data_IF_593547642982
#
_entry.id   IF_593547642982
#
_cell.length_a   1.000
_cell.length_b   1.000
_cell.length_c   1.000
_cell.angle_alpha   90.00
_cell.angle_beta   90.00
_cell.angle_gamma   90.00
#
_symmetry.space_group_name_H-M   'P 1'
#
loop_
_entity.id
_entity.type
_entity.pdbx_description
1 polymer ?
#
# COMPACT_ATOMS: atom_id res chain seq x y z
N UNK A 1 18.38 77.37 82.29
CA UNK A 1 18.02 77.84 80.51
C UNK A 1 18.97 76.91 80.02
N UNK A 2 18.89 75.93 79.10
CA UNK A 2 17.98 75.33 78.53
C UNK A 2 18.13 73.66 77.98
N UNK A 3 17.39 72.91 78.01
CA UNK A 3 17.58 71.37 77.42
C UNK A 3 15.83 70.71 77.45
N UNK A 4 15.20 71.29 77.19
CA UNK A 4 14.04 70.21 76.69
C UNK A 4 14.33 69.24 76.01
N UNK A 5 14.47 67.54 76.12
CA UNK A 5 14.37 66.69 75.68
C UNK A 5 13.25 66.33 75.41
N UNK A 6 12.41 66.37 73.94
CA UNK A 6 11.28 66.19 73.51
C UNK A 6 10.99 65.01 73.24
N UNK A 7 10.61 64.02 73.92
CA UNK A 7 10.64 62.85 73.33
C UNK A 7 9.44 62.57 72.75
N UNK A 8 9.51 62.72 71.31
CA UNK A 8 8.05 62.26 70.24
C UNK A 8 8.63 61.81 69.21
N UNK A 9 8.81 60.64 68.54
CA UNK A 9 8.36 60.16 67.74
C UNK A 9 7.56 58.63 67.39
N UNK A 10 7.41 57.92 68.50
CA UNK A 10 6.75 56.91 68.53
C UNK A 10 5.89 56.86 68.03
N UNK A 11 5.14 57.58 68.31
CA UNK A 11 3.48 57.49 68.24
C UNK A 11 3.16 57.65 67.20
N UNK A 12 3.62 58.25 66.53
CA UNK A 12 3.49 59.07 64.63
C UNK A 12 3.60 57.82 63.95
N UNK A 13 4.67 57.01 64.13
CA UNK A 13 5.43 55.51 62.96
C UNK A 13 3.86 54.55 63.42
N UNK A 14 3.86 54.74 64.44
CA UNK A 14 2.10 53.49 65.16
C UNK A 14 1.61 53.80 64.08
N UNK A 15 0.87 55.24 63.90
CA UNK A 15 -0.38 55.30 63.10
C UNK A 15 -0.54 55.24 61.36
N UNK A 16 0.82 55.23 61.29
CA UNK A 16 1.31 55.54 59.77
C UNK A 16 1.36 53.74 59.36
N UNK A 17 1.80 53.14 60.14
CA UNK A 17 2.11 51.34 59.87
C UNK A 17 0.51 50.56 60.21
N UNK A 18 0.03 51.09 61.07
CA UNK A 18 -1.55 51.02 60.79
C UNK A 18 -1.94 51.02 59.66
N UNK A 19 -2.26 52.42 59.63
CA UNK A 19 -2.96 53.22 57.96
C UNK A 19 -2.35 52.08 57.02
N UNK A 20 -1.34 51.92 56.85
CA UNK A 20 -0.21 51.15 55.70
C UNK A 20 -1.01 49.27 55.71
N UNK A 21 -0.96 49.00 56.88
CA UNK A 21 -1.42 47.68 57.01
C UNK A 21 -2.73 47.53 56.69
N UNK A 22 -3.63 48.33 56.82
CA UNK A 22 -5.07 48.43 56.44
C UNK A 22 -5.51 48.54 55.40
N UNK A 23 -4.67 49.43 54.46
CA UNK A 23 -4.75 49.39 53.03
C UNK A 23 -4.14 47.82 52.60
N UNK A 24 -3.08 48.04 52.85
CA UNK A 24 -2.66 46.34 52.14
C UNK A 24 -3.61 45.05 52.62
N UNK A 25 -3.96 45.04 53.69
CA UNK A 25 -5.11 43.82 54.00
C UNK A 25 -6.33 44.00 53.04
N UNK A 26 -7.01 45.10 52.55
CA UNK A 26 -7.80 45.51 51.58
C UNK A 26 -7.65 45.37 50.72
N UNK A 27 -6.62 46.04 49.74
CA UNK A 27 -6.14 45.28 48.71
C UNK A 27 -6.22 43.77 47.98
N UNK A 28 -5.35 43.19 49.45
CA UNK A 28 -5.16 41.55 49.28
C UNK A 28 -6.38 41.19 49.31
N UNK A 29 -7.47 41.08 50.33
CA UNK A 29 -8.83 40.63 49.98
C UNK A 29 -9.42 40.79 48.85
N UNK A 30 -9.61 42.08 48.36
CA UNK A 30 -9.79 42.09 47.06
C UNK A 30 -9.89 41.65 46.35
N UNK A 31 -8.32 41.65 45.84
CA UNK A 31 -7.69 40.27 44.70
C UNK A 31 -7.82 39.06 45.10
N UNK A 32 -7.43 38.87 46.19
CA UNK A 32 -7.53 37.60 46.62
C UNK A 32 -9.05 36.48 46.52
N UNK A 33 -10.29 37.49 46.33
CA UNK A 33 -11.84 37.28 45.66
C UNK A 33 -11.88 37.46 44.75
N UNK A 34 -10.90 38.48 43.64
CA UNK A 34 -10.62 38.42 42.01
C UNK A 34 -10.77 37.77 41.43
N UNK A 35 -9.37 37.09 41.77
CA UNK A 35 -8.89 35.76 41.29
C UNK A 35 -9.61 34.49 40.87
N UNK A 36 -9.98 33.82 42.13
CA UNK A 36 -11.12 32.88 41.73
C UNK A 36 -12.19 32.67 40.91
N UNK A 37 -13.04 34.50 40.86
CA UNK A 37 -13.92 34.77 39.51
C UNK A 37 -13.62 34.35 38.64
N UNK A 38 -12.13 35.30 38.33
CA UNK A 38 -11.59 35.08 36.61
C UNK A 38 -11.11 33.22 36.40
N UNK A 39 -10.64 32.65 37.68
CA UNK A 39 -10.19 31.17 37.40
C UNK A 39 -11.88 31.04 36.84
N UNK A 40 -12.91 30.71 37.86
CA UNK A 40 -14.57 29.77 37.76
C UNK A 40 -14.53 30.20 35.93
N UNK A 41 -14.37 31.70 35.51
CA UNK A 41 -14.67 32.48 34.20
C UNK A 41 -14.46 31.63 33.43
N UNK A 42 -12.99 31.47 33.24
CA UNK A 42 -12.05 30.71 32.13
C UNK A 42 -12.11 29.59 32.30
N UNK A 43 -12.79 28.33 33.28
CA UNK A 43 -12.91 27.31 33.54
C UNK A 43 -14.07 26.98 32.19
N UNK A 44 -14.99 27.67 32.44
CA UNK A 44 -16.73 27.95 32.04
C UNK A 44 -16.40 27.75 30.72
N UNK A 45 -15.47 28.85 30.13
CA UNK A 45 -14.97 29.06 28.76
C UNK A 45 -14.56 27.52 28.31
N UNK A 46 -13.24 26.81 29.00
CA UNK A 46 -12.43 26.44 28.62
C UNK A 46 -13.26 24.51 28.43
N UNK A 47 -13.54 23.94 27.67
CA UNK A 47 -14.36 22.68 27.99
C UNK A 47 -13.56 21.50 28.26
N UNK A 48 -12.22 21.55 28.48
CA UNK A 48 -11.67 20.43 28.20
C UNK A 48 -10.32 20.37 29.56
N UNK A 49 -10.72 20.52 30.95
CA UNK A 49 -9.72 20.45 31.75
C UNK A 49 -9.81 19.36 32.84
N UNK A 50 -8.96 18.43 33.04
CA UNK A 50 -9.29 16.99 33.81
C UNK A 50 -9.11 17.40 35.47
N UNK A 51 -8.49 18.40 35.46
CA UNK A 51 -8.26 18.25 37.21
C UNK A 51 -9.27 19.63 37.62
N UNK A 52 -10.94 19.33 36.97
CA UNK A 52 -11.27 20.76 38.06
C UNK A 52 -11.50 20.76 39.19
N UNK A 53 -11.42 19.62 40.12
CA UNK A 53 -11.12 19.74 41.73
C UNK A 53 -9.66 20.30 41.97
N UNK A 54 -8.94 20.17 41.50
CA UNK A 54 -7.82 20.88 42.11
C UNK A 54 -7.74 22.43 41.79
N UNK A 55 -8.44 23.13 40.69
CA UNK A 55 -9.07 24.17 40.58
C UNK A 55 -9.91 25.06 41.72
N UNK A 56 -11.03 23.98 42.30
CA UNK A 56 -12.02 24.50 43.29
C UNK A 56 -11.24 24.23 44.28
N UNK A 57 -10.04 23.15 45.00
CA UNK A 57 -8.82 23.65 46.14
C UNK A 57 -8.05 24.53 46.15
N UNK A 58 -7.47 25.14 44.87
CA UNK A 58 -6.91 26.10 44.91
C UNK A 58 -7.45 27.89 45.20
N UNK A 59 -8.79 27.65 44.62
CA UNK A 59 -9.64 28.34 44.55
C UNK A 59 -10.39 28.72 45.99
N UNK A 60 -10.83 27.60 47.01
CA UNK A 60 -11.09 27.84 48.42
C UNK A 60 -10.05 28.24 49.02
N UNK A 61 -8.51 27.47 48.53
CA UNK A 61 -6.91 27.84 49.73
C UNK A 61 -6.94 29.65 49.58
N UNK A 62 -7.07 29.91 48.42
CA UNK A 62 -7.34 31.79 47.61
C UNK A 62 -8.34 32.41 48.57
N UNK A 63 -9.82 31.84 48.48
CA UNK A 63 -10.59 32.39 49.32
C UNK A 63 -9.92 32.66 51.07
N UNK A 64 -10.07 31.90 51.67
CA UNK A 64 -9.69 31.36 52.82
C UNK A 64 -8.38 32.26 53.25
N UNK A 65 -7.49 32.32 52.64
CA UNK A 65 -6.71 33.55 52.88
C UNK A 65 -6.78 34.73 52.51
N UNK A 66 -7.91 34.84 51.73
CA UNK A 66 -8.71 36.21 51.85
C UNK A 66 -9.55 36.46 52.47
N UNK A 67 -10.28 35.53 53.01
CA UNK A 67 -10.91 36.12 54.43
C UNK A 67 -9.93 36.22 55.73
N UNK A 68 -8.84 35.85 55.62
CA UNK A 68 -8.16 35.80 56.70
C UNK A 68 -7.68 37.51 56.82
N UNK A 69 -7.72 38.14 55.65
CA UNK A 69 -7.15 39.55 55.63
C UNK A 69 -8.52 40.81 55.72
N UNK A 70 -9.88 39.71 55.26
CA UNK A 70 -10.72 40.82 55.79
C UNK A 70 -11.48 40.82 56.95
N UNK A 71 -11.34 39.86 57.69
CA UNK A 71 -11.46 39.60 59.11
C UNK A 71 -10.28 40.31 60.09
N UNK A 72 -9.02 40.59 59.25
CA UNK A 72 -7.80 41.44 59.93
C UNK A 72 -8.55 42.73 59.79
N UNK A 73 -8.66 43.30 59.02
CA UNK A 73 -9.72 44.72 58.05
C UNK A 73 -10.73 44.82 59.35
N UNK A 74 -11.54 43.64 59.59
CA UNK A 74 -12.62 43.89 60.57
C UNK A 74 -12.52 44.19 61.94
N UNK A 75 -11.21 43.45 62.55
CA UNK A 75 -10.41 43.36 63.73
C UNK A 75 -10.11 44.05 64.23
N UNK A 76 -9.73 45.27 62.95
CA UNK A 76 -8.88 46.58 63.32
C UNK A 76 -10.35 47.71 63.73
N UNK A 77 -11.57 47.48 63.39
CA UNK A 77 -12.48 48.27 63.52
C UNK A 77 -13.11 47.79 64.72
N UNK A 78 -13.43 46.64 64.61
CA UNK A 78 -14.51 45.94 65.70
C UNK A 78 -13.42 45.17 67.14
N UNK A 79 -12.70 44.98 68.44
CA UNK A 79 -12.29 43.50 68.70
C UNK A 79 -12.92 43.51 69.61
N UNK A 80 -13.45 41.90 69.17
CA UNK A 80 -14.07 40.90 70.27
C UNK A 80 -13.93 39.81 70.10
N UNK A 81 -14.27 38.82 71.40
CA UNK A 81 -13.76 37.62 71.67
C UNK A 81 -14.11 36.74 69.92
N UNK A 82 -14.99 36.76 69.55
CA UNK A 82 -15.89 35.96 68.36
C UNK A 82 -15.09 36.41 67.44
N UNK A 83 -14.65 37.19 66.98
CA UNK A 83 -13.45 37.80 65.99
C UNK A 83 -12.44 36.94 66.24
N UNK A 84 -12.08 36.88 67.24
CA UNK A 84 -10.69 36.24 67.27
C UNK A 84 -10.58 34.74 66.92
N UNK A 85 -11.71 34.04 67.42
CA UNK A 85 -12.54 32.86 67.35
C UNK A 85 -12.60 32.53 65.92
N UNK A 86 -13.12 33.41 64.91
CA UNK A 86 -13.68 33.01 63.74
C UNK A 86 -12.04 33.44 63.10
N UNK A 87 -11.16 33.92 63.33
CA UNK A 87 -9.82 34.37 62.71
C UNK A 87 -8.94 32.95 62.87
N UNK A 88 -8.97 32.63 64.59
CA UNK A 88 -7.89 31.23 64.65
C UNK A 88 -8.80 29.85 64.30
N UNK A 89 -10.11 29.58 63.52
CA UNK A 89 -10.75 28.71 62.81
C UNK A 89 -10.29 28.69 61.39
N UNK A 90 -10.76 30.05 60.48
CA UNK A 90 -9.91 30.31 59.50
C UNK A 90 -8.64 30.30 59.17
N UNK A 91 -8.09 30.71 60.10
CA UNK A 91 -6.36 30.55 59.78
C UNK A 91 -6.11 29.00 60.06
N UNK A 92 -6.84 27.79 61.32
CA UNK A 92 -6.83 26.41 60.98
C UNK A 92 -7.62 26.03 59.26
N UNK A 93 -8.72 26.29 59.09
CA UNK A 93 -9.16 25.72 57.63
C UNK A 93 -8.02 26.04 56.72
N UNK A 94 -7.58 26.84 56.85
CA UNK A 94 -6.51 27.43 55.36
C UNK A 94 -5.18 26.46 55.74
N UNK A 95 -4.92 26.33 56.68
CA UNK A 95 -3.72 25.52 57.24
C UNK A 95 -3.73 23.94 56.55
N UNK A 96 -5.11 23.38 56.84
CA UNK A 96 -5.53 21.98 56.62
C UNK A 96 -5.94 21.97 54.62
N UNK A 97 -6.27 22.76 54.25
CA UNK A 97 -6.44 23.24 52.77
C UNK A 97 -5.51 23.50 52.11
N UNK A 98 -4.37 24.05 52.52
CA UNK A 98 -2.77 24.35 52.26
C UNK A 98 -2.26 22.86 52.35
N UNK A 99 -2.12 22.11 53.25
CA UNK A 99 -1.85 20.66 53.31
C UNK A 99 -2.29 19.82 52.02
N UNK A 100 -3.46 19.54 52.06
CA UNK A 100 -4.19 18.57 50.95
C UNK A 100 -3.74 19.20 49.66
N UNK A 101 -3.85 20.55 49.58
CA UNK A 101 -3.12 20.95 47.99
C UNK A 101 -1.65 20.46 48.01
N UNK A 102 -1.30 20.72 48.95
CA UNK A 102 0.35 20.63 48.84
C UNK A 102 0.55 19.10 48.32
N UNK A 103 0.19 18.38 49.15
CA UNK A 103 -0.12 16.43 48.53
C UNK A 103 -0.48 16.83 47.35
N UNK A 104 -1.46 16.96 46.85
CA UNK A 104 -2.09 16.60 45.86
C UNK A 104 -1.29 17.26 44.68
N UNK A 105 -0.62 18.00 44.59
CA UNK A 105 0.39 18.90 43.43
C UNK A 105 1.21 17.42 43.64
N UNK A 106 1.59 17.28 44.64
CA UNK A 106 2.87 16.16 44.34
C UNK A 106 2.53 14.79 42.96
N UNK A 107 1.20 14.61 43.52
CA UNK A 107 0.70 13.27 42.50
C UNK A 107 0.12 14.11 41.24
N UNK A 108 -0.10 15.38 40.88
CA UNK A 108 -0.54 15.89 39.30
C UNK A 108 0.40 16.28 38.43
N UNK A 109 1.77 16.61 39.64
CA UNK A 109 2.80 17.29 38.33
C UNK A 109 3.20 15.73 37.73
N UNK A 110 3.45 15.01 37.68
CA UNK A 110 4.10 13.70 37.23
C UNK A 110 3.06 13.71 36.47
N UNK A 111 2.30 13.27 36.32
CA UNK A 111 1.09 12.89 35.93
C UNK A 111 0.73 13.87 34.55
N UNK A 112 0.75 15.15 35.12
CA UNK A 112 0.57 16.33 33.99
C UNK A 112 1.84 16.23 33.13
N UNK A 113 3.13 16.24 33.30
CA UNK A 113 4.42 15.90 32.80
C UNK A 113 4.10 14.50 31.89
N UNK A 114 3.48 13.78 31.90
CA UNK A 114 3.50 11.93 31.48
C UNK A 114 3.02 12.24 30.40
N UNK A 115 1.69 13.23 30.28
CA UNK A 115 0.56 13.43 29.16
C UNK A 115 1.41 13.91 27.87
N UNK A 116 2.18 15.43 28.66
CA UNK A 116 2.96 15.98 27.61
C UNK A 116 4.61 15.22 26.92
N UNK A 117 4.58 14.29 27.60
CA UNK A 117 5.70 13.34 27.02
C UNK A 117 5.05 12.25 25.93
N UNK A 118 3.97 11.75 26.52
CA UNK A 118 3.60 10.64 25.65
C UNK A 118 2.78 11.42 24.41
N UNK A 119 2.59 12.96 24.07
CA UNK A 119 2.12 13.80 23.02
C UNK A 119 3.54 13.84 22.45
N UNK A 120 4.63 13.94 22.49
CA UNK A 120 5.53 14.80 21.77
C UNK A 120 6.12 13.39 21.16
N UNK A 121 5.86 11.90 22.52
CA UNK A 121 6.85 10.44 21.74
C UNK A 121 5.68 10.09 20.62
N UNK A 122 4.03 10.44 20.51
CA UNK A 122 3.07 10.10 19.67
C UNK A 122 3.70 11.11 18.60
N UNK A 123 3.85 11.99 18.28
CA UNK A 123 4.49 13.25 17.43
C UNK A 123 5.62 12.82 16.96
N UNK A 124 6.11 12.39 17.23
CA UNK A 124 7.61 11.79 16.68
C UNK A 124 7.74 10.61 15.93
N UNK A 125 6.94 9.45 16.57
CA UNK A 125 6.89 8.65 15.84
C UNK A 125 5.54 8.81 14.76
N UNK A 126 4.77 9.61 14.76
CA UNK A 126 3.96 10.00 13.46
C UNK A 126 4.74 10.31 12.72
N UNK A 127 6.10 11.63 12.94
CA UNK A 127 6.69 11.99 11.77
C UNK A 127 7.77 10.86 11.79
N UNK A 128 8.18 9.86 12.13
CA UNK A 128 9.33 8.55 11.53
C UNK A 128 8.53 8.06 10.67
N UNK A 129 7.11 7.58 11.13
CA UNK A 129 6.12 6.71 10.25
C UNK A 129 5.83 7.26 8.94
N UNK A 130 5.61 9.08 8.75
CA UNK A 130 5.77 9.37 7.50
C UNK A 130 7.00 9.55 7.19
N UNK A 131 8.28 9.55 7.44
CA UNK A 131 9.38 9.56 6.67
C UNK A 131 9.45 8.18 5.75
N UNK A 132 9.27 6.96 6.65
CA UNK A 132 9.17 5.79 6.23
C UNK A 132 7.85 5.66 5.12
N UNK A 133 7.25 6.24 4.92
CA UNK A 133 5.80 6.06 4.19
C UNK A 133 5.94 6.90 2.99
N UNK A 134 7.06 7.96 3.34
CA UNK A 134 7.58 8.80 1.96
C UNK A 134 8.56 7.98 1.02
N UNK A 135 9.52 6.85 2.26
CA UNK A 135 10.85 6.08 0.94
C UNK A 135 10.21 5.17 0.21
N UNK A 136 8.54 4.44 1.21
CA UNK A 136 8.14 3.65 0.22
C UNK A 136 7.20 4.12 -0.92
N UNK A 137 6.82 5.17 -0.82
CA UNK A 137 5.86 5.53 -1.94
C UNK A 137 6.82 5.85 -3.16
N UNK A 138 8.20 6.63 -3.08
CA UNK A 138 8.72 6.81 -4.19
C UNK A 138 9.82 5.55 -4.60
N UNK A 139 10.05 4.03 -3.72
CA UNK A 139 10.39 3.23 -4.12
C UNK A 139 9.68 2.91 -5.59
N UNK A 140 7.43 2.94 -4.95
CA UNK A 140 6.48 1.95 -5.35
C UNK A 140 6.42 2.69 -6.54
N UNK A 141 6.67 4.25 -7.14
CA UNK A 141 6.51 5.11 -7.86
C UNK A 141 7.79 4.21 -9.03
N UNK A 142 8.45 4.32 -8.67
CA UNK A 142 10.20 4.22 -9.39
C UNK A 142 10.15 2.41 -9.81
N UNK A 143 9.25 1.90 -9.23
CA UNK A 143 9.10 0.70 -9.32
C UNK A 143 7.72 0.59 -10.67
N UNK A 144 6.99 1.57 -10.27
CA UNK A 144 6.02 1.32 -11.61
C UNK A 144 6.10 2.36 -12.83
N UNK A 145 6.99 2.93 -12.46
CA UNK A 145 7.78 3.19 -14.13
C UNK A 145 8.47 2.72 -14.40
N UNK A 146 9.52 1.59 -13.63
CA UNK A 146 9.88 0.57 -14.33
C UNK A 146 9.63 -0.61 -14.93
N UNK A 147 8.41 -0.94 -13.87
CA UNK A 147 7.59 -1.92 -14.64
C UNK A 147 6.53 -1.46 -16.11
N UNK A 148 6.21 0.21 -15.85
CA UNK A 148 5.93 0.29 -17.15
C UNK A 148 6.77 0.55 -18.16
N UNK A 149 8.19 1.01 -17.97
CA UNK A 149 9.43 0.85 -19.19
C UNK A 149 9.36 -0.22 -19.37
N UNK A 150 9.38 -1.56 -18.97
CA UNK A 150 9.57 -3.10 -19.06
C UNK A 150 8.72 -3.54 -19.87
N UNK A 151 7.29 -3.27 -19.48
CA UNK A 151 5.95 -3.43 -20.09
C UNK A 151 6.02 -2.96 -21.63
N UNK A 152 6.52 -1.50 -21.89
CA UNK A 152 6.64 -0.88 -23.26
C UNK A 152 7.09 -1.93 -23.93
N UNK A 153 8.45 -2.08 -23.09
CA UNK A 153 9.80 -2.29 -24.51
C UNK A 153 9.33 -4.35 -24.40
N UNK A 154 8.36 -5.03 -23.49
CA UNK A 154 7.65 -5.96 -23.47
C UNK A 154 6.31 -5.99 -25.28
N UNK A 155 5.98 -5.13 -25.07
CA UNK A 155 4.80 -4.96 -25.84
C UNK A 155 5.32 -4.71 -27.02
N UNK A 156 6.60 -3.86 -27.73
CA UNK A 156 7.39 -3.34 -28.52
C UNK A 156 7.87 -4.69 -29.20
N UNK A 157 8.21 -5.47 -28.62
CA UNK A 157 8.93 -6.59 -28.63
C UNK A 157 7.65 -7.51 -29.98
N UNK A 158 7.39 -7.41 -31.23
CA UNK A 158 6.13 -8.00 -31.60
C UNK A 158 6.33 -9.62 -31.54
N UNK A 159 5.10 -10.05 -31.32
CA UNK A 159 4.59 -11.68 -30.70
C UNK A 159 5.08 -12.32 -31.99
N UNK A 160 5.32 -12.16 -33.24
CA UNK A 160 5.60 -12.79 -34.25
C UNK A 160 7.21 -13.27 -33.74
N UNK A 161 8.01 -12.32 -33.15
CA UNK A 161 9.57 -12.69 -32.60
C UNK A 161 9.63 -13.72 -31.41
N UNK A 162 8.50 -13.27 -30.58
CA UNK A 162 8.07 -14.66 -29.35
C UNK A 162 7.90 -16.28 -29.97
N UNK A 163 7.34 -16.05 -30.99
CA UNK A 163 6.88 -17.30 -31.13
C UNK A 163 7.79 -17.91 -32.34
N UNK A 164 8.93 -17.17 -33.32
CA UNK A 164 9.86 -17.12 -33.99
C UNK A 164 10.91 -17.57 -32.99
N UNK A 165 10.94 -16.94 -32.05
CA UNK A 165 12.19 -17.12 -30.96
C UNK A 165 11.86 -18.70 -30.52
N UNK A 166 10.85 -18.97 -30.27
CA UNK A 166 10.46 -20.18 -29.98
C UNK A 166 10.43 -21.44 -30.22
N UNK A 167 9.80 -21.22 -31.19
CA UNK A 167 10.07 -22.25 -32.74
C UNK A 167 11.81 -22.58 -33.20
N UNK A 168 12.74 -21.38 -33.72
CA UNK A 168 13.85 -21.36 -33.59
C UNK A 168 14.85 -22.30 -32.30
N UNK A 169 14.61 -21.84 -31.06
CA UNK A 169 15.27 -22.80 -30.05
C UNK A 169 14.70 -23.94 -29.71
N UNK A 170 13.61 -24.07 -29.96
CA UNK A 170 12.75 -25.52 -30.54
C UNK A 170 13.56 -26.35 -31.08
N UNK A 171 14.11 -25.70 -32.31
CA UNK A 171 15.27 -26.41 -34.19
C UNK A 171 16.28 -26.84 -33.07
N UNK A 172 16.70 -25.26 -32.20
CA UNK A 172 18.01 -25.78 -32.43
C UNK A 172 18.29 -26.83 -31.01
N UNK A 173 17.60 -27.41 -29.96
CA UNK A 173 17.28 -28.16 -28.79
C UNK A 173 17.45 -29.37 -29.59
N UNK A 174 16.50 -29.11 -30.13
CA UNK A 174 15.95 -30.61 -30.61
C UNK A 174 16.89 -31.33 -32.31
N UNK A 175 18.02 -30.63 -32.75
CA UNK A 175 18.61 -30.64 -33.73
C UNK A 175 17.52 -30.70 -35.01
N UNK A 176 16.06 -29.89 -35.26
CA UNK A 176 15.62 -30.23 -36.31
C UNK A 176 16.00 -29.64 -37.65
N UNK A 177 16.01 -30.71 -39.08
CA UNK A 177 15.96 -29.57 -40.28
C UNK A 177 14.84 -28.91 -40.51
N UNK A 178 13.59 -28.62 -40.13
CA UNK A 178 12.52 -27.99 -40.02
C UNK A 178 11.50 -28.23 -38.76
N UNK A 179 10.52 -27.11 -38.47
CA UNK A 179 9.82 -26.83 -37.47
C UNK A 179 8.97 -25.97 -38.36
N UNK A 180 7.39 -26.19 -37.95
CA UNK A 180 6.30 -25.36 -39.03
C UNK A 180 4.96 -25.14 -37.71
N UNK A 181 4.25 -24.35 -38.24
CA UNK A 181 3.19 -24.26 -37.46
C UNK A 181 2.27 -23.54 -38.19
N UNK A 182 1.20 -24.92 -38.31
CA UNK A 182 -0.18 -25.02 -39.11
C UNK A 182 -1.31 -24.75 -38.56
N UNK A 183 -1.97 -23.81 -38.92
CA UNK A 183 -3.18 -22.66 -38.35
C UNK A 183 -4.28 -23.17 -38.73
N UNK A 184 -5.40 -22.96 -38.13
CA UNK A 184 -6.74 -23.33 -38.83
C UNK A 184 -7.09 -22.00 -39.73
N UNK A 185 -8.21 -22.16 -40.80
CA UNK A 185 -8.14 -21.05 -41.53
C UNK A 185 -9.94 -20.74 -41.06
N UNK A 186 -10.04 -19.50 -41.13
CA UNK A 186 -11.31 -18.79 -40.31
C UNK A 186 -12.69 -19.80 -41.42
N UNK A 187 -12.82 -20.35 -42.54
CA UNK A 187 -13.54 -21.23 -42.34
C UNK A 187 -13.93 -22.71 -41.96
N UNK A 188 -12.72 -23.03 -41.17
CA UNK A 188 -12.54 -23.89 -39.97
C UNK A 188 -12.24 -25.53 -40.88
N UNK A 189 -12.34 -25.49 -42.70
CA UNK A 189 -12.00 -26.51 -43.36
C UNK A 189 -10.59 -26.97 -43.72
N UNK A 190 -9.87 -26.33 -43.47
CA UNK A 190 -8.38 -26.18 -43.67
C UNK A 190 -7.60 -25.53 -42.65
N UNK A 191 -5.93 -25.94 -42.68
CA UNK A 191 -4.88 -25.34 -42.14
C UNK A 191 -4.12 -24.74 -43.43
N UNK A 192 -3.73 -23.50 -42.69
CA UNK A 192 -2.66 -22.39 -43.45
C UNK A 192 -0.97 -22.72 -42.39
N UNK A 193 -0.36 -22.55 -43.33
CA UNK A 193 0.99 -22.93 -43.56
C UNK A 193 1.32 -21.03 -41.94
N UNK A 194 1.53 -20.80 -41.16
CA UNK A 194 1.84 -19.63 -40.24
C UNK A 194 3.16 -19.14 -40.20
N UNK A 195 3.70 -20.43 -39.84
CA UNK A 195 5.54 -19.99 -39.07
C UNK A 195 6.41 -20.96 -39.46
N UNK A 196 7.33 -20.93 -39.81
CA UNK A 196 8.62 -21.98 -40.51
C UNK A 196 9.75 -21.29 -39.87
N UNK A 197 10.66 -22.66 -39.44
CA UNK A 197 12.15 -22.12 -38.47
C UNK A 197 12.95 -21.69 -39.66
N UNK A 198 12.75 -21.26 -41.03
CA UNK A 198 13.98 -21.46 -42.44
C UNK A 198 13.02 -19.94 -42.98
N UNK A 199 12.17 -19.69 -42.75
CA UNK A 199 11.20 -18.91 -43.71
C UNK A 199 11.11 -19.48 -45.35
N UNK A 200 11.44 -20.70 -45.29
CA UNK A 200 11.98 -21.28 -46.70
C UNK A 200 10.55 -21.91 -47.29
N UNK A 201 9.40 -21.82 -47.08
CA UNK A 201 8.17 -22.22 -47.56
C UNK A 201 7.14 -20.88 -47.80
N UNK A 202 6.84 -21.63 -49.16
CA UNK A 202 5.62 -20.23 -49.46
C UNK A 202 4.46 -19.89 -48.31
N UNK A 203 4.61 -18.99 -47.59
CA UNK A 203 3.49 -18.90 -47.03
C UNK A 203 2.12 -18.11 -47.64
N UNK A 204 1.24 -19.41 -47.16
CA UNK A 204 -0.01 -19.30 -48.04
C UNK A 204 -0.41 -20.79 -48.31
N UNK A 205 0.39 -21.66 -48.18
CA UNK A 205 0.25 -23.35 -48.12
C UNK A 205 -1.13 -23.17 -47.61
N UNK A 206 -2.25 -24.30 -48.16
CA UNK A 206 -3.09 -24.83 -47.57
C UNK A 206 -3.29 -26.16 -47.32
N UNK A 207 -3.90 -26.96 -46.47
CA UNK A 207 -4.02 -28.51 -46.27
C UNK A 207 -5.42 -28.68 -45.59
N UNK A 208 -6.27 -29.53 -46.01
CA UNK A 208 -7.56 -29.83 -45.86
C UNK A 208 -7.85 -29.91 -44.69
N UNK A 209 -8.71 -30.10 -43.53
CA UNK A 209 -8.66 -30.62 -41.96
C UNK A 209 -8.91 -32.09 -41.98
N UNK A 210 -9.98 -32.00 -43.04
CA UNK A 210 -10.21 -33.50 -43.32
C UNK A 210 -9.52 -34.80 -43.68
N UNK A 211 -8.75 -34.42 -43.70
CA UNK A 211 -7.15 -35.40 -44.30
C UNK A 211 -6.95 -36.34 -42.63
N UNK A 212 -6.89 -37.80 -43.15
CA UNK A 212 -6.50 -38.82 -42.40
C UNK A 212 -5.70 -38.47 -41.15
N UNK A 213 -4.71 -38.28 -41.91
CA UNK A 213 -3.30 -37.92 -40.73
C UNK A 213 -3.84 -36.33 -40.36
N UNK A 214 -4.39 -35.83 -40.48
CA UNK A 214 -4.82 -34.58 -39.91
C UNK A 214 -5.96 -34.78 -38.64
N UNK A 215 -6.51 -35.61 -38.62
CA UNK A 215 -7.57 -35.82 -37.98
C UNK A 215 -6.95 -37.23 -37.19
N UNK A 216 -6.17 -37.71 -37.09
CA UNK A 216 -4.99 -38.40 -36.79
C UNK A 216 -4.24 -38.06 -35.57
N UNK A 217 -4.09 -36.45 -36.08
CA UNK A 217 -2.84 -35.81 -35.12
C UNK A 217 -3.96 -34.85 -34.04
N UNK A 218 -5.40 -34.19 -34.44
CA UNK A 218 -6.37 -33.91 -33.52
C UNK A 218 -6.70 -34.65 -32.54
N UNK A 219 -7.16 -35.97 -32.68
CA UNK A 219 -7.70 -37.04 -31.61
C UNK A 219 -6.93 -37.69 -30.81
N UNK A 220 -5.36 -37.44 -30.90
CA UNK A 220 -4.25 -37.74 -30.15
C UNK A 220 -3.64 -36.26 -29.12
N UNK A 221 -3.49 -36.61 -28.03
CA UNK A 221 -3.00 -35.65 -26.69
C UNK A 221 -1.60 -36.02 -27.43
N UNK A 222 -0.53 -36.93 -28.17
CA UNK A 222 0.49 -37.38 -28.13
C UNK A 222 1.25 -36.59 -29.39
N UNK A 223 2.84 -36.54 -29.25
CA UNK A 223 3.83 -36.29 -30.58
C UNK A 223 2.98 -37.51 -31.54
N UNK A 224 2.25 -37.49 -32.62
CA UNK A 224 2.19 -38.48 -33.76
C UNK A 224 3.46 -38.80 -34.89
N UNK A 225 4.05 -39.69 -35.23
CA UNK A 225 5.21 -39.95 -36.52
C UNK A 225 3.74 -39.84 -37.74
N UNK A 226 3.94 -38.99 -38.25
CA UNK A 226 3.54 -38.56 -40.01
C UNK A 226 4.60 -39.30 -40.72
N UNK A 227 3.96 -39.89 -41.93
CA UNK A 227 4.60 -39.82 -43.39
C UNK A 227 5.07 -38.72 -43.72
N UNK A 228 6.24 -38.27 -44.09
CA UNK A 228 6.92 -37.66 -45.01
C UNK A 228 6.00 -36.80 -46.19
N UNK A 229 5.64 -37.53 -47.04
CA UNK A 229 4.80 -37.52 -48.32
C UNK A 229 3.01 -37.14 -48.14
N UNK A 230 3.16 -36.88 -46.47
CA UNK A 230 1.91 -35.90 -45.94
C UNK A 230 1.86 -34.82 -46.49
N UNK A 231 0.78 -34.03 -47.25
CA UNK A 231 0.99 -32.53 -47.31
C UNK A 231 1.14 -31.66 -45.97
N UNK A 232 1.31 -31.62 -44.77
CA UNK A 232 1.55 -30.96 -43.41
C UNK A 232 2.58 -31.52 -43.44
N UNK A 233 3.89 -32.42 -43.90
CA UNK A 233 5.29 -32.61 -44.33
C UNK A 233 5.47 -32.10 -45.67
N UNK A 234 5.02 -31.40 -46.62
CA UNK A 234 5.46 -31.16 -47.93
C UNK A 234 5.99 -29.67 -47.90
N UNK A 235 6.57 -29.28 -47.09
CA UNK A 235 7.65 -27.95 -46.55
C UNK A 235 8.75 -28.91 -47.10
N UNK A 236 9.43 -27.45 -48.31
CA UNK A 236 10.61 -27.40 -49.38
C UNK A 236 12.24 -27.55 -48.00
N UNK A 237 12.04 -28.63 -47.77
CA UNK A 237 13.44 -29.40 -47.07
C UNK A 237 13.79 -30.07 -48.41
N UNK A 238 15.16 -30.14 -48.68
CA UNK A 238 16.41 -30.94 -49.57
C UNK A 238 16.00 -32.05 -49.40
N UNK A 239 14.84 -32.35 -50.11
CA UNK A 239 15.00 -34.00 -49.92
C UNK A 239 16.52 -35.15 -50.54
N UNK A 240 17.13 -35.29 -50.12
CA UNK A 240 18.33 -36.03 -50.02
C UNK A 240 17.86 -37.49 -50.67
N UNK A 241 18.19 -38.28 -51.15
CA UNK A 241 18.23 -39.49 -52.44
C UNK A 241 18.29 -40.60 -51.23
N UNK A 242 18.59 -40.57 -50.77
CA UNK A 242 19.06 -41.63 -49.52
C UNK A 242 18.26 -41.98 -48.78
N UNK A 243 17.67 -40.97 -47.48
CA UNK A 243 17.05 -41.80 -46.55
C UNK A 243 15.41 -40.46 -46.65
N UNK A 244 14.48 -41.18 -46.16
CA UNK A 244 13.37 -40.25 -45.72
C UNK A 244 13.64 -39.94 -44.25
N UNK A 245 13.23 -38.66 -44.29
CA UNK A 245 13.54 -37.99 -42.96
C UNK A 245 12.11 -38.67 -41.99
N UNK A 246 12.21 -38.62 -41.10
CA UNK A 246 11.14 -38.77 -39.71
C UNK A 246 10.63 -37.33 -39.53
N UNK A 247 9.11 -37.69 -39.53
CA UNK A 247 8.52 -36.43 -39.10
C UNK A 247 7.15 -37.05 -37.97
N UNK A 248 7.66 -36.13 -37.27
CA UNK A 248 6.57 -35.35 -36.21
C UNK A 248 5.38 -34.50 -36.05
N UNK A 249 4.58 -34.70 -35.83
CA UNK A 249 3.36 -33.82 -35.51
C UNK A 249 2.65 -33.66 -34.61
N UNK A 250 2.10 -32.88 -33.56
CA UNK A 250 1.84 -32.27 -32.17
C UNK A 250 0.61 -31.30 -32.69
N UNK A 251 -0.66 -32.02 -32.19
CA UNK A 251 -1.38 -30.51 -32.01
C UNK A 251 -1.34 -29.86 -30.53
N UNK A 252 -1.62 -28.49 -31.50
CA UNK A 252 -1.72 -27.45 -30.31
C UNK A 252 -3.28 -26.67 -29.79
N UNK A 253 -3.70 -26.67 -28.77
CA UNK A 253 -4.41 -26.53 -28.83
C UNK A 253 -4.69 -25.26 -28.69
N UNK A 254 -5.83 -24.10 -29.15
CA UNK A 254 -5.66 -23.12 -29.42
C UNK A 254 -6.73 -22.36 -28.11
N UNK A 255 -6.43 -21.65 -27.25
CA UNK A 255 -7.48 -21.10 -25.93
C UNK A 255 -8.64 -19.77 -26.66
N UNK A 256 -9.77 -20.13 -26.59
CA UNK A 256 -10.90 -19.76 -27.37
C UNK A 256 -10.74 -17.74 -26.19
N UNK A 257 -9.81 -16.68 -26.04
CA UNK A 257 -10.84 -16.07 -25.37
C UNK A 257 -11.98 -15.35 -25.73
N UNK A 258 -13.39 -16.04 -25.12
CA UNK A 258 -14.55 -15.39 -24.82
C UNK A 258 -14.63 -14.66 -23.70
N UNK A 259 -14.09 -13.29 -24.56
CA UNK A 259 -15.10 -11.76 -23.33
C UNK A 259 -14.26 -10.40 -24.62
N UNK A 260 -14.73 -11.08 -25.64
CA UNK A 260 -15.09 -10.00 -26.44
C UNK A 260 -16.43 -10.06 -27.45
N UNK A 261 -17.49 -10.12 -27.26
CA UNK A 261 -18.69 -10.25 -27.62
C UNK A 261 -18.32 -9.11 -29.74
N UNK A 262 -18.20 -10.16 -30.71
CA UNK A 262 -18.32 -9.74 -31.93
C UNK A 262 -18.87 -11.00 -32.74
N UNK A 263 -20.44 -10.60 -33.05
CA UNK A 263 -21.04 -11.77 -33.45
C UNK A 263 -20.38 -11.97 -35.06
N UNK A 264 -20.91 -13.07 -35.66
CA UNK A 264 -19.92 -13.56 -36.82
C UNK A 264 -19.25 -14.95 -37.05
N UNK A 265 -19.40 -15.64 -35.75
CA UNK A 265 -19.21 -17.20 -35.81
C UNK A 265 -19.95 -17.78 -36.04
N UNK A 266 -20.61 -19.06 -37.08
CA UNK A 266 -21.24 -20.10 -36.66
C UNK A 266 -20.95 -21.12 -35.82
N UNK A 267 -21.56 -20.54 -34.50
CA UNK A 267 -22.06 -21.77 -33.52
C UNK A 267 -21.35 -23.02 -33.49
N UNK A 268 -19.92 -23.41 -33.40
CA UNK A 268 -19.48 -24.65 -33.75
C UNK A 268 -18.28 -24.83 -32.07
N UNK A 269 -19.27 -25.64 -30.86
CA UNK A 269 -18.33 -25.60 -29.93
C UNK A 269 -17.21 -27.05 -30.32
N UNK A 270 -16.62 -26.65 -31.08
CA UNK A 270 -15.63 -27.58 -31.72
C UNK A 270 -14.06 -26.75 -31.29
N UNK A 271 -13.45 -27.76 -30.44
CA UNK A 271 -11.64 -27.30 -29.95
C UNK A 271 -11.18 -26.98 -31.33
N UNK A 272 -10.29 -25.54 -31.63
CA UNK A 272 -9.68 -25.20 -32.85
C UNK A 272 -8.47 -25.86 -32.10
N UNK A 273 -7.87 -26.62 -33.44
CA UNK A 273 -6.37 -27.14 -32.67
C UNK A 273 -5.48 -26.66 -34.10
N UNK A 274 -4.35 -25.84 -33.66
CA UNK A 274 -3.91 -25.72 -34.90
C UNK A 274 -2.20 -27.02 -34.80
N UNK A 275 -1.66 -27.24 -35.88
CA UNK A 275 -0.62 -28.53 -35.73
C UNK A 275 0.77 -28.17 -35.96
N UNK A 276 1.45 -28.34 -35.06
CA UNK A 276 2.80 -28.66 -34.95
C UNK A 276 3.93 -29.56 -35.67
N UNK A 277 4.31 -29.12 -37.01
CA UNK A 277 5.34 -30.42 -37.16
C UNK A 277 6.95 -30.17 -37.23
N UNK A 278 7.49 -31.65 -36.88
CA UNK A 278 9.07 -31.17 -36.40
C UNK A 278 9.13 -32.63 -37.90
N UNK A 279 10.37 -32.06 -38.51
CA UNK A 279 11.34 -32.72 -39.51
C UNK A 279 12.66 -33.09 -38.72
N UNK A 280 13.21 -34.36 -38.76
CA UNK A 280 14.47 -34.38 -38.91
C UNK A 280 15.20 -34.21 -39.68
N UNK A 281 16.88 -33.79 -39.66
CA UNK A 281 17.22 -33.99 -41.15
C UNK A 281 16.91 -35.71 -41.73
N UNK A 282 17.49 -35.86 -42.96
CA UNK A 282 17.30 -36.46 -43.94
C UNK A 282 18.44 -37.74 -43.80
N UNK A 283 19.57 -36.61 -44.04
CA UNK A 283 20.80 -37.68 -43.60
C UNK A 283 21.48 -38.20 -42.24
N UNK A 284 20.27 -38.11 -41.04
CA UNK A 284 20.73 -38.79 -40.34
C UNK A 284 19.52 -39.77 -40.47
N UNK A 285 20.10 -41.16 -39.75
CA UNK A 285 19.24 -42.08 -39.63
C UNK A 285 18.63 -41.85 -38.03
N UNK A 286 18.78 -40.94 -37.27
CA UNK A 286 18.09 -40.84 -36.31
C UNK A 286 16.74 -40.86 -36.47
N UNK A 287 16.56 -41.76 -35.15
CA UNK A 287 14.87 -41.54 -34.98
C UNK A 287 14.45 -40.81 -33.55
N UNK A 288 13.42 -40.53 -33.50
CA UNK A 288 12.95 -39.87 -32.76
C UNK A 288 12.66 -40.62 -31.08
N UNK A 289 13.49 -39.97 -29.92
CA UNK A 289 13.84 -40.67 -28.85
C UNK A 289 12.36 -40.20 -28.30
N UNK A 290 11.82 -41.34 -27.23
CA UNK A 290 10.57 -40.95 -26.37
C UNK A 290 10.87 -39.34 -25.76
N UNK A 291 12.13 -39.16 -24.62
CA UNK A 291 12.25 -37.99 -23.97
C UNK A 291 12.08 -36.58 -25.53
N UNK A 292 12.56 -36.79 -26.18
CA UNK A 292 12.61 -35.87 -27.12
C UNK A 292 10.76 -35.60 -27.57
N UNK A 293 9.96 -36.40 -27.53
CA UNK A 293 8.83 -36.41 -28.07
C UNK A 293 7.51 -36.08 -26.81
N UNK A 294 8.44 -36.07 -25.65
CA UNK A 294 7.45 -35.70 -24.16
C UNK A 294 8.12 -34.20 -23.99
N UNK A 295 9.49 -33.74 -24.62
CA UNK A 295 9.82 -32.59 -24.50
C UNK A 295 8.63 -31.69 -25.79
N UNK A 296 8.46 -32.47 -27.00
CA UNK A 296 7.87 -31.25 -28.08
C UNK A 296 6.30 -31.23 -27.46
N UNK A 297 5.93 -31.75 -26.58
CA UNK A 297 4.24 -32.07 -25.86
C UNK A 297 4.56 -30.81 -25.06
N UNK A 298 5.28 -30.83 -24.04
CA UNK A 298 5.40 -29.65 -22.73
C UNK A 298 5.91 -28.37 -24.22
N UNK A 299 6.39 -28.01 -25.04
CA UNK A 299 7.03 -27.19 -25.74
C UNK A 299 5.45 -26.65 -26.53
N UNK A 300 4.69 -27.79 -27.39
CA UNK A 300 3.37 -27.58 -28.18
C UNK A 300 2.13 -26.89 -26.87
N UNK A 301 2.32 -27.21 -25.52
CA UNK A 301 1.77 -26.59 -24.22
C UNK A 301 1.91 -25.09 -24.56
N UNK A 302 3.49 -24.56 -24.28
CA UNK A 302 3.94 -23.17 -24.27
C UNK A 302 3.53 -22.12 -25.49
N UNK A 303 3.86 -22.94 -26.69
CA UNK A 303 3.34 -22.16 -27.86
C UNK A 303 2.03 -21.75 -27.97
N UNK A 304 0.92 -22.51 -27.03
CA UNK A 304 -0.40 -22.30 -27.02
C UNK A 304 -1.10 -20.81 -26.62
N UNK A 305 0.02 -20.25 -25.41
CA UNK A 305 -0.45 -18.95 -25.06
C UNK A 305 0.40 -17.81 -26.35
N UNK A 306 1.05 -18.64 -26.92
CA UNK A 306 1.34 -17.42 -28.44
C UNK A 306 0.38 -16.75 -29.07
N UNK A 307 -0.91 -18.34 -29.36
CA UNK A 307 -0.70 -18.41 -30.90
C UNK A 307 -2.60 -17.99 -30.25
N UNK A 308 -2.64 -17.50 -28.97
CA UNK A 308 -3.91 -17.17 -29.03
C UNK A 308 -4.18 -15.30 -29.43
N UNK A 309 -3.61 -15.18 -29.82
CA UNK A 309 -3.18 -13.56 -29.70
C UNK A 309 -3.46 -13.52 -31.46
N UNK A 310 -2.95 -14.44 -31.92
CA UNK A 310 -2.35 -14.29 -33.48
C UNK A 310 -3.54 -14.81 -34.35
N UNK A 311 -4.94 -14.98 -33.99
CA UNK A 311 -6.19 -15.23 -34.20
C UNK A 311 -7.18 -14.05 -34.66
N UNK A 312 -6.54 -13.18 -33.58
CA UNK A 312 -7.44 -11.85 -33.58
C UNK A 312 -6.57 -11.12 -34.60
N UNK A 313 -5.21 -11.12 -35.01
CA UNK A 313 -4.93 -9.76 -36.11
C UNK A 313 -5.28 -10.04 -37.08
N UNK A 314 -5.44 -11.79 -37.99
CA UNK A 314 -5.51 -12.30 -39.20
C UNK A 314 -7.07 -11.79 -39.26
N UNK A 315 -7.76 -10.92 -38.24
CA UNK A 315 -8.60 -10.25 -38.43
C UNK A 315 -8.88 -8.80 -39.15
N UNK A 316 -7.53 -7.79 -39.00
CA UNK A 316 -7.36 -6.47 -39.29
C UNK A 316 -6.94 -6.45 -40.97
N UNK A 317 -6.06 -7.34 -41.05
CA UNK A 317 -5.53 -6.90 -42.81
C UNK A 317 -6.52 -8.05 -43.63
N UNK A 318 -7.38 -8.65 -43.69
CA UNK A 318 -7.81 -9.27 -44.49
C UNK A 318 -9.37 -8.23 -44.59
N UNK A 319 -9.71 -7.66 -44.86
CA UNK A 319 -10.95 -6.36 -45.34
C UNK A 319 -10.97 -6.97 -46.88
N UNK A 320 -12.18 -6.90 -47.31
CA UNK A 320 -12.52 -6.79 -48.86
C UNK A 320 -11.83 -6.21 -49.89
#
# INVERSE_FOLDING_TARGET
MDACDCIEPLWQADDLLVKYQYISDFFIALAYFSIPLELIYFVKKSSFFPYRWVLIQFGAFIVLCGATHLINLWTFATYSKTIAVVMTVAKAATAVVSCITALMLVHIIPDLLSVKLRERYLKDKAEELDKEMGIIRTQEETGRHVHMLTHEIRSTLDRHTILRTTLVELGRTLGLAECALWMPSRSGTALHLSHTIHNSAPIGLVVPINLPVVSKVFNSNRAESIPHTSPLASIKADTSRYAPPEVVAVRVPLLHLTNFEINDWPELSAKSFAVMVLMLPPDSARKWRTHELELVEVVADQVVVCTVSCCHFGRVHEGP
#
